data_IF_455684849091
#
_entry.id   IF_455684849091
#
_cell.length_a   1.000
_cell.length_b   1.000
_cell.length_c   1.000
_cell.angle_alpha   90.00
_cell.angle_beta   90.00
_cell.angle_gamma   90.00
#
_symmetry.space_group_name_H-M   'P 1'
#
loop_
_entity.id
_entity.type
_entity.pdbx_description
1 polymer ?
#
# COMPACT_ATOMS: atom_id res chain seq x y z
N UNK A 1 -4.66 -5.81 8.05
CA UNK A 1 -4.75 -4.52 7.89
C UNK A 1 -5.27 -4.04 6.71
N UNK A 2 -6.31 -3.06 6.92
CA UNK A 2 -6.99 -2.75 5.62
C UNK A 2 -7.01 -1.57 5.10
N UNK A 3 -6.38 -1.26 4.49
CA UNK A 3 -6.48 0.25 3.69
C UNK A 3 -6.71 1.16 2.50
N UNK A 4 -8.19 1.94 2.59
CA UNK A 4 -9.16 1.76 1.18
C UNK A 4 -7.84 3.38 0.68
N UNK A 5 -7.57 2.84 -0.62
CA UNK A 5 -7.20 3.95 -1.42
C UNK A 5 -7.90 4.24 -2.91
N UNK A 6 -8.39 5.34 -2.86
CA UNK A 6 -9.26 6.45 -4.02
C UNK A 6 -8.17 6.30 -5.31
N UNK A 7 -8.22 6.10 -6.46
CA UNK A 7 -7.46 6.07 -7.20
C UNK A 7 -7.97 7.44 -8.43
N UNK A 8 -9.11 7.69 -7.95
CA UNK A 8 -9.66 9.08 -8.89
C UNK A 8 -9.01 10.33 -8.52
N UNK A 9 -8.34 11.28 -9.53
CA UNK A 9 -7.69 10.32 -11.25
C UNK A 9 -6.34 9.68 -10.81
N UNK A 10 -6.19 9.72 -9.77
CA UNK A 10 -4.59 9.22 -9.44
C UNK A 10 -4.45 7.89 -9.84
N UNK A 11 -2.83 7.42 -10.26
CA UNK A 11 -2.31 6.10 -10.22
C UNK A 11 -2.54 5.70 -8.93
N UNK A 12 -1.93 4.27 -8.91
CA UNK A 12 -1.76 3.74 -7.43
C UNK A 12 -0.90 4.30 -5.98
N UNK A 13 0.51 4.81 -6.91
CA UNK A 13 1.41 5.53 -6.14
C UNK A 13 1.23 6.71 -5.58
N UNK A 14 0.38 7.64 -6.47
CA UNK A 14 -0.07 9.08 -6.06
C UNK A 14 -1.32 8.83 -4.95
N UNK A 15 -2.06 8.07 -5.00
CA UNK A 15 -3.43 7.70 -4.45
C UNK A 15 -2.71 6.89 -3.18
N UNK A 16 -1.81 6.24 -2.48
CA UNK A 16 -1.06 5.89 -1.70
C UNK A 16 -0.11 6.99 -1.15
N UNK A 17 0.37 7.66 -1.44
CA UNK A 17 1.18 8.61 -1.28
C UNK A 17 0.18 10.10 -0.59
N UNK A 18 -0.81 10.20 -1.32
CA UNK A 18 -2.03 11.32 -0.78
C UNK A 18 -2.16 10.11 0.60
N UNK A 19 -2.57 9.32 0.49
CA UNK A 19 -2.72 8.37 1.87
C UNK A 19 -2.08 8.28 3.20
N UNK A 20 -0.81 8.47 2.61
CA UNK A 20 0.12 8.74 3.51
C UNK A 20 0.46 9.72 4.42
N UNK A 21 0.31 11.04 3.19
CA UNK A 21 0.33 12.21 3.32
C UNK A 21 -1.04 12.61 4.67
N UNK A 22 -1.91 12.00 4.61
CA UNK A 22 -3.12 12.11 4.92
C UNK A 22 -3.15 11.84 6.24
N UNK A 23 -2.64 10.18 6.51
CA UNK A 23 -2.69 10.17 7.74
C UNK A 23 -1.24 10.53 8.67
N UNK A 24 -0.45 11.03 7.82
CA UNK A 24 0.82 11.65 8.53
C UNK A 24 0.22 13.00 9.45
N UNK A 25 -0.28 14.01 8.59
CA UNK A 25 -0.92 15.29 9.10
C UNK A 25 -2.01 15.06 10.12
N UNK A 26 -3.03 13.74 9.67
CA UNK A 26 -3.70 13.17 11.00
C UNK A 26 -3.08 12.88 12.22
N UNK A 27 -1.61 12.19 12.62
CA UNK A 27 -1.38 11.70 13.54
C UNK A 27 -0.66 12.91 14.11
N UNK A 28 0.02 14.25 13.09
CA UNK A 28 0.43 15.54 14.18
C UNK A 28 -0.41 15.85 14.83
N UNK A 29 -1.88 15.76 14.06
CA UNK A 29 -2.95 16.42 14.72
C UNK A 29 -3.48 15.75 15.95
N UNK A 30 -3.54 14.01 16.20
CA UNK A 30 -4.10 13.58 16.94
C UNK A 30 -3.46 13.98 18.31
N UNK A 31 -4.68 13.91 19.34
CA UNK A 31 -4.38 13.52 20.54
C UNK A 31 -4.95 12.55 21.35
N UNK A 32 -4.08 11.05 21.68
CA UNK A 32 -4.18 10.07 22.18
C UNK A 32 -3.85 8.80 21.63
N UNK A 33 -4.51 7.64 21.31
CA UNK A 33 -3.79 6.52 20.43
C UNK A 33 -3.30 6.31 19.30
N UNK A 34 -2.03 6.34 18.95
CA UNK A 34 -2.31 6.49 17.41
C UNK A 34 -1.39 5.64 16.77
N UNK A 35 -1.47 4.39 17.45
CA UNK A 35 -1.31 2.74 16.99
C UNK A 35 -1.52 2.65 15.82
N UNK A 36 -3.00 2.88 15.77
CA UNK A 36 -3.78 2.09 14.27
C UNK A 36 -3.50 3.06 13.43
N UNK A 37 -2.79 4.58 13.48
CA UNK A 37 -2.44 4.88 12.34
C UNK A 37 -0.99 5.22 12.07
N UNK A 38 0.10 4.81 13.11
CA UNK A 38 1.33 4.09 12.41
C UNK A 38 1.73 2.91 12.06
N UNK A 39 0.60 2.18 12.20
CA UNK A 39 0.66 0.36 11.19
C UNK A 39 0.43 1.07 9.96
N UNK A 40 -0.37 1.77 9.47
CA UNK A 40 -0.88 2.17 8.43
C UNK A 40 0.08 3.16 7.39
N UNK A 41 0.65 3.57 7.87
CA UNK A 41 1.96 5.24 8.03
C UNK A 41 3.34 4.00 7.62
N UNK A 42 3.40 2.94 8.49
CA UNK A 42 4.60 2.10 8.55
C UNK A 42 3.88 1.15 7.37
N UNK A 43 2.95 0.31 6.78
CA UNK A 43 2.85 -0.05 5.71
C UNK A 43 2.25 0.23 4.77
N UNK A 44 1.89 1.86 4.36
CA UNK A 44 2.28 2.50 3.21
C UNK A 44 3.80 3.04 2.70
N UNK A 45 4.21 2.92 4.12
CA UNK A 45 5.86 3.53 3.58
C UNK A 45 6.24 2.22 3.40
N UNK A 46 6.47 0.63 3.54
CA UNK A 46 6.76 -0.19 2.94
C UNK A 46 6.16 -0.14 1.24
N UNK A 47 4.79 -0.12 1.55
CA UNK A 47 4.16 -0.08 -0.21
C UNK A 47 5.04 0.79 -1.07
N UNK A 48 5.08 1.60 -0.83
CA UNK A 48 5.50 3.01 -1.14
C UNK A 48 7.05 3.17 -1.95
N UNK A 49 7.89 2.05 -1.12
CA UNK A 49 9.39 2.18 -1.20
C UNK A 49 9.64 0.49 -2.39
N UNK A 50 9.04 -0.47 -1.38
CA UNK A 50 8.90 -1.63 -2.48
C UNK A 50 8.14 -1.82 -3.39
N UNK A 51 7.02 -1.75 -3.59
CA UNK A 51 5.82 -2.02 -4.54
C UNK A 51 6.59 -1.43 -6.18
N UNK A 52 6.69 -2.14 -7.13
CA UNK A 52 6.86 -2.06 -8.45
C UNK A 52 5.82 -1.68 -9.56
N UNK A 53 5.58 -0.32 -8.82
CA UNK A 53 4.67 0.86 -9.78
C UNK A 53 4.60 0.31 -11.06
N UNK A 54 5.92 -0.24 -11.79
CA UNK A 54 5.54 0.31 -13.32
C UNK A 54 5.06 -1.34 -13.81
N UNK A 55 5.37 -2.41 -13.00
CA UNK A 55 5.06 -3.72 -13.23
C UNK A 55 3.22 -3.11 -12.99
N UNK A 56 2.64 -2.64 -11.71
CA UNK A 56 1.63 -2.80 -11.84
C UNK A 56 0.94 -1.52 -12.53
N UNK A 57 1.06 -0.66 -13.03
CA UNK A 57 0.46 0.00 -14.00
C UNK A 57 0.27 -0.53 -15.13
N UNK A 58 1.42 -1.43 -15.68
CA UNK A 58 1.79 -2.33 -17.10
C UNK A 58 0.89 -3.60 -16.93
N UNK A 59 0.88 -4.17 -15.72
CA UNK A 59 -0.16 -5.28 -15.89
C UNK A 59 -1.35 -5.02 -15.63
N UNK A 60 -2.04 -3.89 -14.94
CA UNK A 60 -3.25 -3.66 -14.69
C UNK A 60 -3.45 -1.82 -15.02
N UNK A 61 -3.80 -2.06 -15.78
CA UNK A 61 -4.39 -0.02 -16.31
C UNK A 61 -5.44 0.25 -15.23
N UNK A 62 -6.46 -0.62 -14.65
CA UNK A 62 -7.04 0.20 -13.75
C UNK A 62 -6.71 0.41 -12.25
N UNK A 63 -4.81 0.77 -12.21
CA UNK A 63 -4.07 0.91 -11.19
C UNK A 63 -3.11 2.15 -11.65
N UNK A 64 -3.49 2.69 -12.88
CA UNK A 64 -3.04 3.90 -13.91
C UNK A 64 -3.43 4.80 -13.34
N UNK A 65 -4.75 5.16 -12.82
CA UNK A 65 -5.50 6.41 -12.54
C UNK A 65 -6.45 6.33 -13.73
N UNK A 66 -6.79 5.82 -15.27
CA UNK A 66 -7.51 6.67 -15.90
C UNK A 66 -8.58 5.78 -15.97
N UNK A 67 -9.10 5.07 -14.91
CA UNK A 67 -10.54 4.67 -14.18
C UNK A 67 -10.74 5.53 -12.93
N UNK A 68 -11.91 6.11 -12.40
CA UNK A 68 -12.15 6.30 -11.31
C UNK A 68 -12.64 5.23 -10.47
N UNK A 69 -11.70 4.40 -9.69
CA UNK A 69 -11.89 3.01 -8.93
C UNK A 69 -11.12 3.46 -7.28
N UNK A 70 -11.70 2.60 -6.25
CA UNK A 70 -11.75 2.60 -5.23
C UNK A 70 -10.61 0.84 -5.11
N UNK A 71 -9.75 1.20 -4.34
CA UNK A 71 -8.92 -0.59 -4.45
C UNK A 71 -8.93 -0.29 -2.50
N UNK A 72 -8.47 -1.60 -2.43
CA UNK A 72 -8.09 -1.94 -0.87
C UNK A 72 -6.89 -2.49 -0.61
N UNK A 73 -5.85 -1.82 -0.07
CA UNK A 73 -4.58 -2.35 0.25
C UNK A 73 -4.63 -3.12 1.47
N UNK A 74 -4.51 -4.65 1.43
CA UNK A 74 -4.42 -5.37 2.74
C UNK A 74 -2.83 -5.54 2.78
N UNK A 75 -2.63 -4.92 4.35
CA UNK A 75 -1.53 -5.02 4.99
C UNK A 75 -1.53 -6.38 5.54
N UNK A 76 -0.98 -7.28 5.72
CA UNK A 76 -0.39 -8.11 7.22
C UNK A 76 0.66 -8.26 7.68
N UNK A 77 0.32 -8.60 8.90
CA UNK A 77 1.75 -8.11 10.04
C UNK A 77 3.06 -8.52 9.13
N UNK A 78 3.07 -9.40 8.56
CA UNK A 78 4.37 -9.46 8.37
C UNK A 78 4.89 -9.18 7.00
N UNK A 79 4.06 -8.27 6.18
CA UNK A 79 4.25 -6.91 4.99
C UNK A 79 4.89 -7.67 3.66
N UNK A 80 5.15 -9.03 3.61
CA UNK A 80 5.59 -9.69 2.35
C UNK A 80 4.63 -9.93 1.26
N UNK A 81 3.22 -10.52 2.64
CA UNK A 81 1.97 -11.05 1.43
C UNK A 81 0.98 -9.90 1.44
N UNK A 82 1.33 -8.37 0.97
CA UNK A 82 0.33 -7.52 0.97
C UNK A 82 -0.33 -7.86 -0.45
N UNK A 83 -1.79 -7.55 -0.40
CA UNK A 83 -2.52 -7.43 -1.83
C UNK A 83 -3.45 -6.50 -1.91
N UNK A 84 -3.29 -6.18 -3.42
CA UNK A 84 -4.10 -4.84 -3.95
C UNK A 84 -5.61 -5.98 -4.03
N UNK A 85 -6.65 -4.94 -4.03
CA UNK A 85 -8.11 -5.47 -4.12
C UNK A 85 -9.16 -4.35 -4.72
N UNK A 86 -9.09 -4.98 -6.01
CA UNK A 86 -9.72 -4.08 -7.04
C UNK A 86 -10.96 -4.71 -7.78
N UNK A 87 -12.30 -4.20 -7.78
CA UNK A 87 -12.81 -4.62 -8.18
C UNK A 87 -13.51 -5.80 -8.17
N UNK A 88 -13.53 -6.72 -6.87
CA UNK A 88 -13.31 -8.23 -6.56
C UNK A 88 -12.05 -8.88 -7.31
N UNK A 89 -10.77 -8.79 -7.89
CA UNK A 89 -9.22 -9.09 -8.33
C UNK A 89 -9.34 -8.73 -7.09
N UNK A 90 -8.33 -9.84 -7.15
CA UNK A 90 -6.98 -10.09 -6.10
C UNK A 90 -5.75 -9.72 -7.39
N UNK A 91 -4.83 -9.02 -6.50
CA UNK A 91 -3.91 -8.29 -7.01
C UNK A 91 -2.25 -8.67 -6.45
N UNK A 92 -1.64 -9.39 -6.59
CA UNK A 92 -0.44 -9.26 -5.96
C UNK A 92 0.56 -8.37 -6.12
N UNK A 93 0.77 -7.49 -5.37
CA UNK A 93 1.82 -6.08 -5.96
C UNK A 93 3.46 -7.11 -6.01
N UNK A 94 3.79 -6.81 -7.07
CA UNK A 94 5.26 -7.42 -6.96
C UNK A 94 6.43 -6.30 -6.22
N UNK A 95 6.74 -6.87 -4.96
CA UNK A 95 7.97 -6.02 -4.32
C UNK A 95 9.49 -6.31 -5.06
N UNK A 96 10.11 -5.14 -5.29
CA UNK A 96 11.31 -5.20 -5.37
C UNK A 96 12.11 -5.57 -3.99
N UNK A 97 11.99 -6.85 -3.41
CA UNK A 97 12.79 -7.06 -2.50
C UNK A 97 14.18 -6.89 -2.66
N UNK A 98 14.97 -5.29 -1.92
CA UNK A 98 16.22 -5.58 -1.73
C UNK A 98 17.11 -6.67 -1.13
N UNK A 99 17.34 -7.46 -1.60
CA UNK A 99 18.17 -8.50 -0.94
C UNK A 99 18.75 -8.48 0.25
N UNK A 100 18.50 -8.90 1.28
CA UNK A 100 18.51 -7.98 2.67
C UNK A 100 17.96 -9.33 3.73
N UNK A 101 18.78 -10.59 4.00
CA UNK A 101 18.56 -11.71 5.23
C UNK A 101 16.99 -11.96 4.71
N UNK A 102 16.92 -12.92 3.95
CA UNK A 102 16.22 -14.25 4.57
C UNK A 102 16.75 -14.85 5.53
N UNK A 103 16.36 -14.20 6.82
CA UNK A 103 16.68 -14.99 7.82
C UNK A 103 15.72 -16.27 8.60
N UNK A 104 16.38 -17.20 7.92
CA UNK A 104 15.88 -18.61 8.51
C UNK A 104 15.26 -18.55 9.55
N UNK A 105 13.75 -18.58 9.74
CA UNK A 105 13.12 -19.79 10.90
C UNK A 105 12.22 -20.67 10.07
N UNK A 106 12.76 -21.56 9.64
CA UNK A 106 11.71 -22.46 9.77
C UNK A 106 12.24 -23.45 11.10
N UNK A 107 10.88 -23.72 11.85
CA UNK A 107 10.95 -24.46 13.10
C UNK A 107 11.17 -26.35 12.79
#
# INVERSE_FOLDING_TARGET
MDIMLDLSPFCVQTAAKRRYESLLNGYFKADGDKSVMEEQIEGLTFFLKYADFGYLRRRYPELDGGINTRIILRIPENQHEMQIICQEKRIDPKFRVENGRDEKREF
#
